data_IF_930420300956
#
_entry.id   IF_930420300956
#
_cell.length_a   1.000
_cell.length_b   1.000
_cell.length_c   1.000
_cell.angle_alpha   90.00
_cell.angle_beta   90.00
_cell.angle_gamma   90.00
#
_symmetry.space_group_name_H-M   'P 1'
#
loop_
_entity.id
_entity.type
_entity.pdbx_description
1 polymer ?
#
# COMPACT_ATOMS: atom_id res chain seq x y z
N UNK A 1 5.71 -30.76 10.37
CA UNK A 1 6.70 -29.29 10.38
C UNK A 1 6.52 -28.84 9.08
N UNK A 2 6.60 -27.38 9.47
CA UNK A 2 6.93 -26.45 8.22
C UNK A 2 7.96 -25.26 8.71
N UNK A 3 9.11 -25.23 7.84
CA UNK A 3 9.98 -23.99 8.33
C UNK A 3 9.60 -22.96 7.06
N UNK A 4 9.64 -21.85 8.08
CA UNK A 4 9.41 -20.35 7.20
C UNK A 4 10.53 -19.69 7.15
N UNK A 5 10.70 -19.63 6.39
CA UNK A 5 11.76 -18.54 5.33
C UNK A 5 11.39 -17.26 5.52
N UNK A 6 12.17 -16.59 6.08
CA UNK A 6 12.40 -14.91 5.59
C UNK A 6 13.33 -13.86 5.21
N UNK A 7 13.35 -13.15 4.49
CA UNK A 7 14.15 -11.61 3.74
C UNK A 7 13.99 -10.81 3.70
N UNK A 8 14.60 -10.06 4.66
CA UNK A 8 13.93 -8.63 4.72
C UNK A 8 14.78 -7.99 3.51
N UNK A 9 15.55 -7.96 3.06
CA UNK A 9 16.35 -7.77 1.55
C UNK A 9 16.27 -6.05 2.44
N UNK A 10 16.13 -5.09 1.37
CA UNK A 10 16.37 -3.63 2.12
C UNK A 10 15.80 -2.98 3.42
N UNK A 11 15.09 -4.07 4.12
CA UNK A 11 14.18 -3.32 5.49
C UNK A 11 15.19 -3.68 6.28
N UNK A 12 16.10 -4.48 6.23
CA UNK A 12 17.50 -4.68 7.38
C UNK A 12 17.23 -3.97 8.38
N UNK A 13 17.92 -3.00 7.63
CA UNK A 13 18.66 -1.75 8.50
C UNK A 13 17.15 -1.01 8.85
N UNK A 14 16.10 -1.26 8.49
CA UNK A 14 15.30 -0.99 9.31
C UNK A 14 15.09 -1.45 10.95
N UNK A 15 15.18 -2.79 10.37
CA UNK A 15 14.86 -3.36 12.04
C UNK A 15 15.89 -3.92 12.93
N UNK A 16 17.09 -4.36 11.87
CA UNK A 16 18.10 -4.56 12.92
C UNK A 16 19.42 -3.45 12.48
N UNK A 17 20.04 -3.84 13.92
CA UNK A 17 21.17 -2.91 14.03
C UNK A 17 22.38 -3.62 14.85
N UNK A 18 23.49 -3.66 13.70
CA UNK A 18 24.60 -4.30 14.69
C UNK A 18 25.95 -3.19 15.28
N UNK A 19 25.99 -3.05 16.47
CA UNK A 19 27.10 -1.70 17.24
C UNK A 19 28.10 -2.35 16.69
N UNK A 20 29.15 -1.31 16.27
CA UNK A 20 30.16 -1.23 15.72
C UNK A 20 30.69 -2.22 14.31
N UNK A 21 29.42 -2.56 13.89
CA UNK A 21 29.29 -2.79 12.56
C UNK A 21 28.54 -2.62 11.51
N UNK A 22 28.92 -3.02 10.16
CA UNK A 22 27.50 -2.43 9.25
C UNK A 22 27.60 -3.95 8.85
N UNK A 23 26.23 -4.15 8.05
CA UNK A 23 25.42 -4.95 7.45
C UNK A 23 26.00 -4.75 6.07
N UNK A 24 26.40 -5.94 5.60
CA UNK A 24 27.05 -5.97 3.95
C UNK A 24 25.88 -7.04 3.40
N UNK A 25 25.37 -7.36 3.83
CA UNK A 25 24.16 -8.57 3.10
C UNK A 25 22.95 -8.38 3.66
N UNK A 26 21.60 -8.73 3.41
CA UNK A 26 20.27 -8.68 3.83
C UNK A 26 20.42 -10.17 5.20
N UNK A 27 19.24 -9.37 6.06
CA UNK A 27 19.04 -10.15 7.39
C UNK A 27 18.36 -11.65 6.28
N UNK A 28 18.72 -12.96 6.83
CA UNK A 28 17.92 -13.73 6.24
C UNK A 28 17.29 -14.66 8.00
N UNK A 29 16.27 -14.68 8.28
CA UNK A 29 16.11 -15.64 8.92
C UNK A 29 15.17 -17.07 8.69
N UNK A 30 14.96 -17.95 9.73
CA UNK A 30 14.52 -19.33 9.78
C UNK A 30 13.41 -19.39 11.52
N UNK A 31 12.40 -20.01 11.27
CA UNK A 31 11.52 -20.86 12.10
C UNK A 31 10.90 -22.16 11.43
N UNK A 32 10.59 -22.62 12.50
CA UNK A 32 9.70 -23.88 12.33
C UNK A 32 8.37 -23.62 13.19
N UNK A 33 7.62 -24.65 12.49
CA UNK A 33 5.91 -24.07 13.39
C UNK A 33 5.87 -26.19 13.45
N UNK A 34 4.95 -26.16 14.13
CA UNK A 34 4.36 -27.99 14.10
C UNK A 34 2.57 -27.73 13.43
N UNK A 35 2.37 -28.50 12.81
CA UNK A 35 1.15 -28.33 12.20
C UNK A 35 0.47 -29.78 12.73
N UNK A 36 -0.79 -29.88 12.87
CA UNK A 36 -2.23 -30.15 13.51
C UNK A 36 -3.17 -30.49 13.03
N UNK A 37 -3.46 -31.67 12.76
CA UNK A 37 -4.68 -31.60 12.07
C UNK A 37 -6.50 -30.39 11.97
N UNK A 38 -6.44 -29.69 13.40
CA UNK A 38 -6.75 -28.64 13.67
C UNK A 38 -6.16 -27.23 13.16
N UNK A 39 -5.43 -26.94 12.96
CA UNK A 39 -4.40 -25.69 12.61
C UNK A 39 -3.48 -26.09 11.90
N UNK A 40 -3.53 -25.36 10.52
CA UNK A 40 -2.53 -25.63 9.07
C UNK A 40 -0.71 -25.05 9.61
N UNK A 41 -1.36 -23.95 10.67
CA UNK A 41 0.39 -23.78 11.28
C UNK A 41 0.40 -23.11 12.92
N UNK A 42 0.71 -23.73 13.81
CA UNK A 42 0.46 -23.50 15.25
C UNK A 42 1.02 -21.81 15.31
N UNK A 43 0.65 -21.41 16.23
CA UNK A 43 1.19 -19.49 16.53
C UNK A 43 2.17 -19.58 17.66
N UNK A 44 2.57 -20.79 18.06
CA UNK A 44 3.49 -21.33 19.02
C UNK A 44 4.52 -21.62 18.73
N UNK A 45 5.43 -20.74 18.73
CA UNK A 45 6.63 -20.27 18.36
C UNK A 45 7.87 -22.27 18.96
N UNK A 46 7.99 -22.79 18.25
CA UNK A 46 9.01 -23.90 18.66
C UNK A 46 10.48 -23.75 18.68
N UNK A 47 10.86 -23.96 19.25
CA UNK A 47 12.88 -23.82 19.69
C UNK A 47 12.90 -25.64 18.78
N UNK A 48 13.53 -25.21 17.78
CA UNK A 48 14.54 -26.05 17.31
C UNK A 48 15.59 -26.28 17.19
N UNK A 49 16.16 -27.81 17.73
CA UNK A 49 17.47 -27.91 17.88
C UNK A 49 17.83 -28.66 16.55
N UNK A 50 18.67 -28.44 16.14
CA UNK A 50 19.44 -28.96 14.69
C UNK A 50 20.80 -29.91 15.02
N UNK A 51 19.67 -31.50 15.22
CA UNK A 51 20.82 -32.35 15.72
C UNK A 51 21.19 -32.64 14.87
N UNK A 52 22.87 -32.94 14.31
CA UNK A 52 23.64 -32.78 13.00
C UNK A 52 24.16 -32.04 12.31
N UNK A 53 24.16 -32.03 11.00
CA UNK A 53 25.02 -30.66 10.19
C UNK A 53 24.29 -29.49 10.31
N UNK A 54 24.77 -28.62 10.55
CA UNK A 54 24.11 -27.28 11.08
C UNK A 54 23.54 -26.54 9.63
N UNK A 55 22.83 -25.81 9.72
CA UNK A 55 21.97 -25.00 8.49
C UNK A 55 22.82 -23.93 8.26
N UNK A 56 23.37 -24.44 6.40
CA UNK A 56 23.88 -23.34 6.14
C UNK A 56 23.24 -22.24 5.18
N UNK A 57 23.55 -20.54 5.65
CA UNK A 57 23.11 -19.80 5.03
C UNK A 57 23.96 -19.00 3.99
N UNK A 58 23.57 -19.47 2.84
CA UNK A 58 25.13 -19.01 1.98
C UNK A 58 24.45 -17.49 1.47
N UNK A 59 25.17 -16.60 1.32
CA UNK A 59 24.77 -14.74 0.87
C UNK A 59 25.41 -14.58 -0.55
N UNK A 60 24.47 -15.09 -1.95
CA UNK A 60 24.94 -14.33 -2.92
C UNK A 60 25.48 -12.91 -3.04
N UNK A 61 24.77 -12.16 -2.86
CA UNK A 61 24.26 -10.59 -2.91
C UNK A 61 25.03 -10.34 -1.81
N UNK A 62 26.16 -10.11 -1.46
CA UNK A 62 27.22 -9.03 -0.51
C UNK A 62 27.86 -7.96 -1.57
N UNK A 63 27.38 -6.85 -0.06
CA UNK A 63 27.85 -5.25 -0.92
C UNK A 63 28.77 -5.20 -0.45
N UNK A 64 29.44 -4.04 -1.40
CA UNK A 64 31.24 -3.35 -1.30
C UNK A 64 31.60 -3.50 -0.05
N UNK A 65 32.59 -4.13 0.28
CA UNK A 65 33.35 -3.78 1.52
C UNK A 65 34.91 -4.17 1.19
N UNK A 66 35.92 -3.21 2.13
CA UNK A 66 37.05 -3.31 1.63
C UNK A 66 37.55 -4.96 1.81
N UNK A 67 38.97 -4.53 0.90
CA UNK A 67 39.83 -6.79 1.02
C UNK A 67 39.99 -6.61 1.94
N UNK A 68 40.39 -5.69 3.24
CA UNK A 68 40.71 -5.88 4.09
C UNK A 68 40.05 -6.06 5.63
N UNK A 69 38.49 -6.17 5.15
CA UNK A 69 37.75 -5.76 6.13
C UNK A 69 37.01 -7.40 6.01
N UNK A 70 37.07 -8.34 6.13
CA UNK A 70 36.23 -9.84 5.55
C UNK A 70 35.47 -9.67 6.20
N UNK A 71 33.88 -10.00 5.82
CA UNK A 71 32.75 -10.22 6.75
C UNK A 71 32.73 -11.52 7.50
N UNK A 72 31.85 -11.19 8.76
CA UNK A 72 32.09 -12.35 9.66
C UNK A 72 30.34 -12.42 9.41
N UNK A 73 29.87 -13.71 10.17
CA UNK A 73 28.47 -13.97 10.30
C UNK A 73 27.74 -13.09 11.86
N UNK A 74 26.98 -12.63 11.88
CA UNK A 74 26.33 -12.20 12.97
C UNK A 74 24.80 -12.56 13.21
N UNK A 75 24.19 -12.75 14.79
CA UNK A 75 23.08 -13.82 14.60
C UNK A 75 22.68 -12.64 15.61
N UNK A 76 21.18 -12.65 15.21
CA UNK A 76 20.42 -11.75 16.19
C UNK A 76 19.67 -12.69 17.49
N UNK A 77 20.21 -12.45 18.60
CA UNK A 77 19.06 -13.06 20.03
C UNK A 77 18.32 -12.85 20.52
N UNK A 78 17.52 -13.00 21.93
CA UNK A 78 17.00 -12.08 22.17
C UNK A 78 17.42 -10.99 23.30
N UNK A 79 16.43 -10.31 23.29
CA UNK A 79 16.57 -8.72 23.73
C UNK A 79 17.58 -7.97 23.25
N UNK A 80 17.76 -8.07 21.80
CA UNK A 80 18.91 -7.28 21.25
C UNK A 80 20.07 -7.61 20.96
N UNK A 81 20.48 -8.53 21.83
CA UNK A 81 21.72 -9.14 21.65
C UNK A 81 22.63 -9.61 20.35
N UNK A 82 23.47 -9.50 19.97
CA UNK A 82 24.11 -9.91 18.69
C UNK A 82 25.49 -10.88 18.81
N UNK A 83 25.43 -11.65 18.09
CA UNK A 83 26.48 -13.17 18.39
C UNK A 83 27.09 -13.18 17.26
N UNK A 84 28.57 -13.14 17.42
CA UNK A 84 29.24 -13.08 16.30
C UNK A 84 29.77 -14.71 15.66
N UNK A 85 29.98 -14.80 14.73
CA UNK A 85 30.55 -16.04 14.12
C UNK A 85 31.49 -16.22 12.96
N UNK A 86 32.54 -16.94 12.59
CA UNK A 86 33.31 -16.72 11.45
C UNK A 86 32.41 -17.64 10.61
N UNK A 87 32.71 -17.60 9.59
CA UNK A 87 32.53 -17.80 8.24
C UNK A 87 32.99 -19.44 8.05
N UNK A 88 32.04 -20.14 7.87
CA UNK A 88 32.68 -21.56 7.96
C UNK A 88 33.83 -21.63 5.96
N UNK A 89 32.58 -20.81 4.90
CA UNK A 89 33.06 -20.50 3.72
C UNK A 89 32.80 -19.15 3.29
N UNK A 90 33.65 -18.55 2.12
CA UNK A 90 33.01 -17.45 1.67
C UNK A 90 31.40 -17.19 1.46
N UNK A 91 31.41 -15.89 2.88
CA UNK A 91 29.51 -15.46 2.56
C UNK A 91 28.82 -16.47 3.04
N UNK A 92 29.19 -17.73 3.65
CA UNK A 92 28.26 -18.70 4.55
C UNK A 92 28.46 -18.93 5.68
N UNK A 93 27.00 -18.48 6.49
CA UNK A 93 27.22 -18.66 7.97
C UNK A 93 26.39 -19.70 8.11
N UNK A 94 26.91 -21.08 9.30
CA UNK A 94 26.18 -22.41 9.62
C UNK A 94 25.16 -21.34 11.21
N UNK A 95 24.00 -21.60 11.56
CA UNK A 95 23.17 -21.69 11.77
C UNK A 95 22.53 -23.16 12.81
N UNK A 96 22.94 -23.14 13.96
CA UNK A 96 22.44 -24.37 14.45
C UNK A 96 21.01 -24.33 15.31
N UNK A 97 20.77 -22.84 15.32
CA UNK A 97 18.86 -22.65 16.02
C UNK A 97 18.25 -21.61 15.23
N UNK A 98 17.13 -21.95 15.14
CA UNK A 98 16.43 -21.02 14.27
C UNK A 98 16.69 -19.31 14.96
N UNK A 99 16.58 -18.46 13.95
CA UNK A 99 17.36 -17.37 14.19
C UNK A 99 16.82 -16.29 12.72
N UNK A 100 17.74 -14.96 13.14
CA UNK A 100 18.03 -14.34 12.16
C UNK A 100 19.60 -13.75 11.93
N UNK A 101 20.06 -13.97 10.42
CA UNK A 101 21.78 -14.09 10.42
C UNK A 101 21.69 -12.99 9.27
N UNK A 102 22.74 -12.72 9.63
CA UNK A 102 23.93 -11.29 8.11
C UNK A 102 24.75 -11.40 8.34
N UNK A 103 25.51 -10.74 7.19
CA UNK A 103 27.08 -10.79 7.27
C UNK A 103 27.06 -8.71 7.61
N UNK A 104 28.28 -9.05 8.54
CA UNK A 104 28.97 -7.35 8.61
C UNK A 104 30.02 -7.84 8.91
N UNK A 105 30.26 -6.41 8.44
CA UNK A 105 32.12 -5.98 8.90
C UNK A 105 32.41 -4.92 9.68
N UNK A 106 33.17 -4.51 10.23
CA UNK A 106 33.72 -4.00 11.47
C UNK A 106 33.79 -2.47 10.73
N UNK A 107 33.00 -1.48 11.36
CA UNK A 107 32.55 0.02 10.96
C UNK A 107 34.28 0.64 11.47
N UNK A 108 34.95 1.50 10.73
CA UNK A 108 35.54 2.42 11.20
C UNK A 108 35.27 3.26 12.18
N UNK A 109 35.74 2.91 13.33
CA UNK A 109 35.64 3.88 14.55
C UNK A 109 34.57 5.41 14.16
N UNK A 110 33.82 5.90 14.49
CA UNK A 110 33.63 7.37 14.36
C UNK A 110 34.48 7.93 15.29
N UNK A 111 35.72 8.24 15.21
CA UNK A 111 35.66 8.86 16.21
C UNK A 111 35.60 10.18 16.02
N UNK A 112 34.56 10.50 17.52
CA UNK A 112 33.87 12.09 17.55
C UNK A 112 34.94 12.85 18.01
N UNK A 113 35.30 13.52 16.44
CA UNK A 113 36.22 14.89 16.50
C UNK A 113 35.10 15.53 16.33
N UNK A 114 34.49 16.70 17.40
CA UNK A 114 33.81 17.71 17.09
C UNK A 114 34.24 18.61 15.60
N UNK A 115 33.76 19.00 14.66
CA UNK A 115 33.51 19.17 13.66
C UNK A 115 34.56 20.07 12.73
N UNK A 116 35.74 19.42 12.56
CA UNK A 116 36.45 20.52 11.75
C UNK A 116 35.72 20.12 10.21
N UNK A 117 35.59 20.92 9.30
CA UNK A 117 35.26 20.47 7.91
C UNK A 117 36.44 20.05 6.67
N UNK A 118 36.24 18.99 6.79
CA UNK A 118 36.70 17.93 5.81
C UNK A 118 36.11 17.06 5.57
N UNK A 119 35.45 17.08 4.13
CA UNK A 119 34.50 15.81 3.68
C UNK A 119 35.59 14.86 3.39
N UNK A 120 35.16 13.62 3.26
CA UNK A 120 35.27 12.94 2.66
C UNK A 120 33.97 12.08 2.28
N UNK A 121 33.72 12.01 0.27
CA UNK A 121 33.03 11.76 -0.04
C UNK A 121 32.41 9.79 0.31
N UNK A 122 31.69 9.20 1.02
CA UNK A 122 31.31 8.26 0.97
C UNK A 122 29.65 7.77 0.22
N UNK A 123 29.09 8.39 -0.63
CA UNK A 123 28.21 7.75 -1.15
C UNK A 123 27.61 6.39 -0.45
N UNK A 124 26.64 6.73 0.16
CA UNK A 124 25.56 5.59 0.66
C UNK A 124 24.57 6.19 -0.04
N UNK A 125 24.09 5.88 -0.93
CA UNK A 125 22.77 6.38 -1.71
C UNK A 125 21.75 5.85 -1.22
N UNK A 126 21.20 6.25 -0.12
CA UNK A 126 19.95 5.83 0.54
C UNK A 126 19.11 6.67 -0.13
N UNK A 127 18.64 6.44 -1.40
CA UNK A 127 17.05 6.48 -1.81
C UNK A 127 16.19 6.55 -0.29
N UNK A 128 15.02 7.52 -0.04
CA UNK A 128 13.83 7.61 0.36
C UNK A 128 13.44 8.46 1.17
N UNK A 129 14.94 9.66 1.44
CA UNK A 129 14.53 10.66 2.47
C UNK A 129 14.05 12.36 2.05
N UNK A 130 13.84 12.11 0.58
CA UNK A 130 13.34 13.28 -0.11
C UNK A 130 11.71 13.26 -0.98
N UNK A 131 10.86 12.34 0.09
CA UNK A 131 9.36 13.07 -0.38
C UNK A 131 8.59 13.45 0.69
N UNK A 132 8.89 13.53 1.94
CA UNK A 132 8.29 13.85 3.32
C UNK A 132 8.39 15.84 3.36
N UNK A 133 9.21 16.25 2.35
CA UNK A 133 8.99 17.80 2.11
C UNK A 133 8.14 18.41 1.25
N UNK A 134 7.84 17.38 0.45
CA UNK A 134 6.38 17.43 -0.63
C UNK A 134 4.72 17.14 0.05
N UNK A 135 4.70 17.15 1.40
CA UNK A 135 3.43 16.56 1.81
C UNK A 135 2.85 17.29 2.76
N UNK A 136 3.31 19.38 2.91
CA UNK A 136 2.58 20.26 3.58
C UNK A 136 2.34 20.96 2.39
N UNK A 137 2.36 21.31 1.39
CA UNK A 137 1.83 22.06 0.28
C UNK A 137 0.52 21.11 -0.36
N UNK A 138 0.55 20.21 -0.55
CA UNK A 138 -0.85 19.25 -1.17
C UNK A 138 -2.42 19.40 -0.12
N UNK A 139 -1.80 19.70 0.97
CA UNK A 139 -3.39 19.35 2.06
C UNK A 139 -3.97 21.08 1.05
N UNK A 140 -3.54 22.49 0.61
CA UNK A 140 -4.19 23.47 0.67
C UNK A 140 -4.30 23.32 -0.38
N UNK A 141 -3.80 22.67 -1.58
CA UNK A 141 -4.50 22.18 -2.79
C UNK A 141 -5.50 21.20 -3.22
N UNK A 142 -5.43 20.51 -2.23
CA UNK A 142 -6.52 19.57 -2.49
C UNK A 142 -7.83 19.86 -1.72
N UNK A 143 -8.22 20.80 -0.77
CA UNK A 143 -9.06 21.87 -0.47
C UNK A 143 -9.72 22.95 -1.54
N UNK A 144 -8.54 23.51 -2.28
CA UNK A 144 -9.01 24.56 -3.58
C UNK A 144 -9.10 23.73 -4.99
N UNK A 145 -9.00 22.77 -4.64
CA UNK A 145 -9.36 21.81 -6.03
C UNK A 145 -10.93 21.42 -5.63
N UNK A 146 -11.63 21.00 -4.53
CA UNK A 146 -12.20 20.47 -3.87
C UNK A 146 -13.48 21.62 -3.78
N UNK A 147 -13.20 22.57 -3.81
CA UNK A 147 -13.75 23.85 -3.95
C UNK A 147 -14.07 24.02 -5.51
N UNK A 148 -12.95 24.09 -5.81
CA UNK A 148 -13.30 24.07 -7.58
C UNK A 148 -14.26 23.15 -8.45
N UNK A 149 -14.31 22.19 -8.12
CA UNK A 149 -15.29 20.88 -8.45
C UNK A 149 -16.86 21.23 -8.14
N UNK A 150 -16.77 21.64 -6.66
CA UNK A 150 -17.97 22.13 -6.37
C UNK A 150 -18.53 22.77 -7.06
N UNK A 151 -17.78 24.25 -7.58
CA UNK A 151 -18.61 25.45 -7.88
C UNK A 151 -18.56 24.80 -9.34
N UNK A 152 -17.78 23.92 -10.62
CA UNK A 152 -18.37 23.83 -11.19
C UNK A 152 -19.58 22.91 -11.58
N UNK A 153 -19.94 21.69 -10.62
CA UNK A 153 -20.87 20.80 -10.56
C UNK A 153 -22.54 21.74 -9.97
N UNK A 154 -22.13 23.02 -9.15
CA UNK A 154 -23.42 23.63 -9.03
C UNK A 154 -24.05 24.52 -10.62
N UNK A 155 -22.64 25.09 -10.78
CA UNK A 155 -22.85 25.92 -12.35
C UNK A 155 -23.66 25.26 -13.22
N UNK A 156 -23.18 23.88 -13.29
CA UNK A 156 -23.94 23.11 -14.68
C UNK A 156 -25.09 23.00 -14.19
N UNK A 157 -25.48 22.20 -13.07
CA UNK A 157 -27.10 22.09 -12.37
C UNK A 157 -27.57 23.60 -12.27
N UNK A 158 -27.07 24.73 -12.30
CA UNK A 158 -27.85 25.95 -12.73
C UNK A 158 -28.15 26.36 -13.96
N UNK A 159 -27.48 25.87 -14.59
CA UNK A 159 -27.09 26.31 -15.92
C UNK A 159 -28.45 25.08 -16.98
N UNK A 160 -28.38 23.54 -16.44
CA UNK A 160 -28.82 22.41 -16.60
C UNK A 160 -30.68 23.22 -16.64
N UNK A 161 -30.91 23.74 -14.88
CA UNK A 161 -32.18 23.87 -14.46
C UNK A 161 -32.33 25.12 -15.63
N UNK A 162 -31.54 26.22 -15.59
CA UNK A 162 -32.16 27.37 -16.72
C UNK A 162 -32.20 27.05 -18.28
N UNK A 163 -31.16 25.43 -18.57
CA UNK A 163 -32.16 25.38 -19.94
C UNK A 163 -33.03 24.70 -20.02
N UNK A 164 -33.50 24.16 -18.57
CA UNK A 164 -35.03 23.44 -18.92
C UNK A 164 -35.97 24.41 -18.44
N UNK A 165 -35.88 25.35 -17.94
CA UNK A 165 -36.64 26.79 -17.64
C UNK A 165 -36.94 27.33 -19.30
N UNK A 166 -35.65 27.52 -20.29
CA UNK A 166 -35.48 27.90 -21.32
C UNK A 166 -36.30 26.90 -22.93
N UNK A 167 -36.98 25.50 -22.50
CA UNK A 167 -37.23 24.66 -23.36
C UNK A 167 -38.58 24.47 -22.42
N UNK A 168 -38.98 24.71 -21.42
CA UNK A 168 -40.23 24.74 -20.73
C UNK A 168 -41.38 26.19 -21.38
N UNK A 169 -40.54 27.20 -21.64
CA UNK A 169 -41.12 28.71 -22.44
C UNK A 169 -41.22 28.59 -23.71
N UNK A 170 -40.59 27.06 -24.45
CA UNK A 170 -40.76 26.80 -25.77
C UNK A 170 -41.86 25.73 -26.19
N UNK A 171 -42.39 25.11 -25.52
CA UNK A 171 -43.31 24.42 -25.35
C UNK A 171 -44.98 24.87 -26.31
N UNK A 172 -45.04 24.65 -27.40
CA UNK A 172 -45.88 24.84 -28.52
C UNK A 172 -47.41 25.33 -28.30
N UNK A 173 -47.65 26.84 -29.02
CA UNK A 173 -48.73 27.55 -29.18
C UNK A 173 -49.99 26.71 -28.99
N UNK A 174 -50.62 26.59 -27.90
CA UNK A 174 -52.12 26.07 -27.71
C UNK A 174 -52.91 27.17 -27.50
N UNK A 175 -53.61 27.37 -29.24
CA UNK A 175 -54.76 28.06 -29.99
C UNK A 175 -55.36 28.71 -29.23
N UNK A 176 -55.06 29.84 -28.33
CA UNK A 176 -56.42 30.42 -27.61
C UNK A 176 -57.22 31.42 -28.00
N UNK A 177 -58.72 30.87 -27.73
CA UNK A 177 -59.26 31.43 -28.33
C UNK A 177 -60.41 32.70 -27.06
N UNK A 178 -60.05 34.37 -27.94
CA UNK A 178 -60.93 34.85 -26.68
C UNK A 178 -62.51 34.84 -27.30
N UNK A 179 -63.32 35.10 -26.17
CA UNK A 179 -64.51 35.31 -25.92
C UNK A 179 -64.77 36.35 -25.24
N UNK A 180 -64.88 37.95 -25.92
CA UNK A 180 -65.07 39.12 -25.08
C UNK A 180 -63.77 39.31 -24.18
N UNK A 181 -63.99 39.98 -22.62
CA UNK A 181 -62.74 40.15 -21.91
C UNK A 181 -62.10 39.05 -21.18
N UNK A 182 -62.68 37.46 -21.19
CA UNK A 182 -61.66 36.55 -20.37
C UNK A 182 -61.45 35.28 -21.31
N UNK A 183 -59.84 35.15 -21.10
CA UNK A 183 -59.04 34.01 -22.16
C UNK A 183 -59.23 32.72 -20.67
N UNK A 184 -59.84 31.57 -21.82
CA UNK A 184 -60.16 30.66 -21.43
C UNK A 184 -59.65 29.31 -21.99
N UNK A 185 -59.01 28.28 -21.59
CA UNK A 185 -57.86 27.20 -22.14
C UNK A 185 -59.51 25.62 -22.79
N UNK A 186 -59.12 25.99 -24.22
CA UNK A 186 -59.58 24.76 -24.89
C UNK A 186 -59.46 23.20 -24.24
N UNK A 187 -60.05 22.80 -23.81
CA UNK A 187 -60.14 21.34 -23.55
C UNK A 187 -60.61 20.37 -24.46
N UNK A 188 -60.04 20.17 -26.00
CA UNK A 188 -60.56 19.18 -26.91
C UNK A 188 -60.75 17.85 -25.73
N UNK A 189 -62.44 17.35 -25.85
CA UNK A 189 -62.39 16.76 -24.82
C UNK A 189 -62.84 15.08 -25.89
N UNK A 190 -61.41 14.48 -25.74
CA UNK A 190 -62.09 13.37 -26.48
C UNK A 190 -62.57 12.03 -25.52
N UNK A 191 -63.88 11.88 -26.54
CA UNK A 191 -65.11 11.24 -25.89
C UNK A 191 -64.54 9.79 -26.08
N UNK A 192 -64.09 8.73 -24.95
CA UNK A 192 -63.62 7.73 -24.99
C UNK A 192 -64.90 6.47 -25.87
N UNK A 193 -65.20 5.97 -26.82
CA UNK A 193 -66.23 5.20 -27.19
C UNK A 193 -66.80 4.01 -26.23
N UNK A 194 -67.60 3.55 -25.58
CA UNK A 194 -67.91 2.05 -25.30
C UNK A 194 -68.09 1.20 -26.07
N UNK A 195 -67.43 0.09 -25.49
CA UNK A 195 -67.13 -1.19 -26.36
C UNK A 195 -68.51 -2.12 -26.10
N UNK A 196 -69.49 -2.44 -27.07
CA UNK A 196 -70.66 -2.93 -26.97
C UNK A 196 -70.37 -4.46 -26.23
N UNK A 197 -71.12 -4.94 -25.25
CA UNK A 197 -71.08 -6.51 -24.67
C UNK A 197 -72.26 -7.11 -25.55
N UNK A 198 -71.71 -8.22 -26.48
CA UNK A 198 -73.02 -8.88 -26.98
C UNK A 198 -72.74 -10.11 -26.40
N UNK A 199 -73.80 -10.77 -25.20
CA UNK A 199 -73.65 -12.19 -24.80
C UNK A 199 -74.68 -12.51 -25.59
N UNK A 200 -74.50 -13.69 -26.42
CA UNK A 200 -75.75 -14.18 -27.49
C UNK A 200 -75.52 -15.49 -27.35
N UNK A 201 -75.37 -16.67 -26.80
CA UNK A 201 -75.30 -17.78 -26.06
C UNK A 201 -76.15 -18.59 -25.41
N UNK A 202 -77.46 -18.32 -25.17
CA UNK A 202 -78.57 -19.15 -24.80
C UNK A 202 -78.60 -20.34 -26.01
N UNK A 203 -78.76 -21.70 -25.17
CA UNK A 203 -79.09 -22.92 -25.47
C UNK A 203 -80.47 -23.31 -25.82
N UNK A 204 -80.90 -23.60 -26.66
CA UNK A 204 -81.74 -25.00 -26.46
C UNK A 204 -81.51 -25.40 -27.98
#
# INVERSE_FOLDING_TARGET
MAIVYENLGNWSSHYYNVPNHTMVAPVFGFRAYTSSEKALISTEKMDLIIEGDPITIQFHHVGPHEKNNSPICAKFGAGGSVEFNNMTKPYVCEAETPGHYTLVVKSPKKIHISPKIVHPQSQSKGFNTWWVLGFVIGSVGLVIFALVLIALVKEAKRRRIRKMEKISEGGEPFDTFWIGDTKLPLATMIRTQPVLENDDAVSD
#
